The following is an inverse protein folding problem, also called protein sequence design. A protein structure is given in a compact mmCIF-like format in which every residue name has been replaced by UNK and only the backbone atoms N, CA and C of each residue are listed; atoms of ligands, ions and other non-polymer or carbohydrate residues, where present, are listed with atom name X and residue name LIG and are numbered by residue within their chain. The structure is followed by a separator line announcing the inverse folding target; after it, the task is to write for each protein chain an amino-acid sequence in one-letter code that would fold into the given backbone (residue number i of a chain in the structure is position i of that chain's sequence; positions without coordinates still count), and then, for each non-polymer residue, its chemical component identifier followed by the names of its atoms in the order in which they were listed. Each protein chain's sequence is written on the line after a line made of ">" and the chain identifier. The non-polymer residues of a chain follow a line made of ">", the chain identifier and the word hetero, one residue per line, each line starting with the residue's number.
data_IF_702690740682
#
_entry.id   IF_702690740682
#
_cell.length_a   1.000
_cell.length_b   1.000
_cell.length_c   1.000
_cell.angle_alpha   90.00
_cell.angle_beta   90.00
_cell.angle_gamma   90.00
#
_symmetry.space_group_name_H-M   'P 1'
#
loop_
_entity.id
_entity.type
_entity.pdbx_description
1 polymer ?
#
# COMPACT_ATOMS: atom_id res chain seq x y z
N UNK A 1 -9.56 -2.03 14.24
CA UNK A 1 -8.90 -0.77 13.34
C UNK A 1 -7.78 -1.97 13.34
N UNK A 2 -6.82 -2.51 11.51
CA UNK A 2 -6.36 -3.40 11.46
C UNK A 2 -4.73 -2.72 11.66
N UNK A 3 -3.60 -3.33 11.85
CA UNK A 3 -2.43 -3.38 12.28
C UNK A 3 -1.63 -3.49 11.28
N UNK A 4 -0.50 -2.92 11.27
CA UNK A 4 0.30 -3.00 9.79
C UNK A 4 1.70 -2.47 10.30
N UNK A 5 2.75 -2.98 9.40
CA UNK A 5 3.95 -2.43 9.47
C UNK A 5 4.58 -1.95 8.23
N UNK A 6 5.52 -0.88 8.24
CA UNK A 6 5.51 -0.24 7.08
C UNK A 6 6.91 0.06 6.99
N UNK A 7 7.96 -0.74 6.03
CA UNK A 7 9.37 -0.70 5.67
C UNK A 7 9.10 0.27 4.67
N UNK A 8 10.23 1.15 4.75
CA UNK A 8 10.70 2.18 3.50
C UNK A 8 12.16 0.86 2.96
N UNK A 9 11.66 0.60 1.97
CA UNK A 9 12.85 0.08 1.26
C UNK A 9 13.64 0.84 -0.11
N UNK A 10 15.24 1.25 -0.11
CA UNK A 10 16.24 1.85 -0.86
C UNK A 10 16.27 2.94 -0.20
N UNK A 11 16.21 3.02 1.29
CA UNK A 11 16.41 3.72 1.92
C UNK A 11 18.14 3.55 3.11
N UNK A 12 18.73 4.38 3.58
CA UNK A 12 20.37 3.90 4.01
C UNK A 12 19.85 2.87 5.77
N UNK A 13 18.52 3.42 6.21
CA UNK A 13 17.91 2.42 7.10
C UNK A 13 16.73 1.48 6.79
N UNK A 14 16.96 0.81 5.46
CA UNK A 14 16.47 -0.45 4.96
C UNK A 14 17.36 -1.48 6.06
N UNK A 15 16.59 -2.76 6.63
CA UNK A 15 17.26 -3.56 7.69
C UNK A 15 17.80 -4.30 6.49
N UNK A 16 18.71 -5.32 7.38
CA UNK A 16 19.18 -6.25 6.53
C UNK A 16 18.39 -6.98 6.30
N UNK A 17 17.97 -8.33 5.30
CA UNK A 17 17.10 -9.03 4.78
C UNK A 17 16.91 -10.15 5.07
N UNK A 18 17.97 -10.51 6.18
CA UNK A 18 17.58 -11.76 6.97
C UNK A 18 16.80 -10.81 8.31
N UNK A 19 17.53 -9.81 9.15
CA UNK A 19 16.28 -9.14 9.96
C UNK A 19 15.15 -8.89 9.96
N UNK A 20 14.94 -8.37 8.59
CA UNK A 20 13.71 -8.14 8.22
C UNK A 20 12.75 -9.37 7.93
N UNK A 21 13.21 -10.21 7.93
CA UNK A 21 12.48 -11.56 7.83
C UNK A 21 12.15 -12.28 8.73
N UNK A 22 13.18 -12.25 9.98
CA UNK A 22 13.27 -12.25 11.73
C UNK A 22 11.13 -11.59 12.55
N UNK A 23 11.47 -9.89 11.93
CA UNK A 23 10.75 -9.01 12.27
C UNK A 23 9.37 -9.51 11.58
N UNK A 24 9.78 -10.17 10.55
CA UNK A 24 7.60 -9.90 9.86
C UNK A 24 7.74 -11.08 10.53
N UNK A 25 7.67 -12.16 10.72
CA UNK A 25 7.66 -13.66 11.17
C UNK A 25 7.28 -13.44 12.53
N UNK A 26 8.00 -12.67 13.38
CA UNK A 26 7.43 -12.04 14.83
C UNK A 26 6.04 -11.67 14.65
N UNK A 27 6.01 -10.35 14.05
CA UNK A 27 4.89 -9.99 13.74
C UNK A 27 3.67 -10.70 13.29
N UNK A 28 4.00 -11.66 12.05
CA UNK A 28 3.09 -13.09 11.74
C UNK A 28 2.61 -13.52 13.07
N UNK A 29 3.27 -13.97 14.09
CA UNK A 29 3.48 -14.71 15.35
C UNK A 29 2.33 -14.10 16.06
N UNK A 30 2.48 -13.10 16.14
CA UNK A 30 1.73 -12.14 16.67
C UNK A 30 0.60 -11.47 16.28
N UNK A 31 0.16 -11.91 15.33
CA UNK A 31 -0.97 -11.40 14.56
C UNK A 31 -1.06 -10.12 14.40
N UNK A 32 -0.36 -9.47 13.79
CA UNK A 32 -0.04 -8.24 12.55
C UNK A 32 -0.84 -8.69 11.37
N UNK A 33 -1.51 -7.84 10.92
CA UNK A 33 -2.17 -7.90 9.40
C UNK A 33 -1.37 -7.81 8.66
N UNK A 34 -0.70 -6.95 8.04
CA UNK A 34 -0.09 -6.34 7.13
C UNK A 34 1.70 -6.38 7.15
N UNK A 35 2.08 -6.71 6.11
CA UNK A 35 3.27 -6.39 6.03
C UNK A 35 3.48 -4.72 4.72
N UNK A 36 3.47 -3.89 4.54
CA UNK A 36 3.82 -3.30 3.60
C UNK A 36 5.50 -2.39 3.08
N UNK A 37 5.95 -3.31 2.08
CA UNK A 37 7.21 -2.33 1.54
C UNK A 37 6.90 -1.42 0.46
N UNK A 38 7.39 -0.10 1.00
CA UNK A 38 6.80 1.40 0.09
C UNK A 38 8.56 1.49 -0.27
N UNK A 39 8.55 2.25 -1.66
CA UNK A 39 9.82 3.10 -1.80
C UNK A 39 10.47 3.52 -0.90
N UNK A 40 11.46 4.35 -0.70
CA UNK A 40 11.74 5.65 0.25
C UNK A 40 11.46 7.03 -0.68
N UNK A 41 11.18 7.83 -0.12
CA UNK A 41 11.52 9.04 -0.88
C UNK A 41 12.74 9.38 -0.60
N UNK A 42 13.63 9.98 -1.76
CA UNK A 42 14.83 10.81 -1.55
C UNK A 42 14.62 12.45 -1.06
N UNK A 43 15.54 12.91 -0.64
CA UNK A 43 15.35 14.77 -0.10
C UNK A 43 15.07 15.61 -1.45
N UNK A 44 15.04 15.17 -2.44
CA UNK A 44 14.77 15.45 -3.39
C UNK A 44 13.00 15.52 -4.13
N UNK A 45 12.67 14.69 -3.23
CA UNK A 45 11.41 14.24 -3.45
C UNK A 45 11.25 13.03 -4.52
N UNK A 46 12.55 12.70 -5.38
CA UNK A 46 12.32 11.29 -6.15
C UNK A 46 11.71 10.11 -5.05
N UNK A 47 11.60 9.08 -6.04
CA UNK A 47 11.77 7.96 -5.09
C UNK A 47 12.13 6.69 -5.58
N UNK A 48 12.94 6.22 -4.83
CA UNK A 48 14.31 5.15 -4.26
C UNK A 48 13.72 3.90 -4.53
N UNK A 49 13.29 3.45 -5.19
CA UNK A 49 12.30 1.60 -5.78
C UNK A 49 12.75 1.07 -4.81
N UNK A 50 14.28 0.42 -4.35
CA UNK A 50 14.72 -0.48 -4.14
C UNK A 50 14.18 -1.55 -3.71
N UNK A 51 13.13 -1.91 -5.05
CA UNK A 51 12.99 -3.32 -5.10
C UNK A 51 11.91 -3.98 -4.62
N UNK A 52 10.82 -3.15 -3.87
CA UNK A 52 9.92 -4.08 -2.83
C UNK A 52 9.11 -5.10 -3.08
N UNK A 53 8.74 -5.67 -4.82
CA UNK A 53 8.39 -6.57 -4.79
C UNK A 53 9.34 -7.85 -5.27
N UNK A 54 10.76 -7.62 -4.77
CA UNK A 54 12.01 -8.45 -4.22
C UNK A 54 11.51 -9.19 -2.89
N UNK A 55 11.64 -8.17 -2.30
CA UNK A 55 11.50 -8.27 -0.67
C UNK A 55 10.12 -9.17 -0.71
N UNK A 56 8.81 -8.67 -1.00
CA UNK A 56 8.03 -9.14 -0.77
C UNK A 56 7.68 -10.68 -1.24
N UNK A 57 8.68 -11.04 -2.30
CA UNK A 57 8.37 -12.34 -3.21
C UNK A 57 9.55 -13.35 -2.32
N UNK A 58 10.12 -12.30 -1.36
CA UNK A 58 10.87 -13.68 -0.19
C UNK A 58 10.34 -13.71 0.71
N UNK A 59 9.20 -12.79 1.39
CA UNK A 59 8.01 -12.43 2.46
C UNK A 59 7.35 -13.54 2.31
N UNK A 60 7.01 -14.16 1.11
CA UNK A 60 5.85 -14.45 0.40
C UNK A 60 6.31 -15.90 0.80
N UNK A 61 7.61 -16.57 0.87
CA UNK A 61 8.40 -18.05 1.11
C UNK A 61 8.66 -18.02 2.63
N UNK A 62 8.32 -16.93 3.51
CA UNK A 62 8.99 -17.31 4.66
C UNK A 62 7.55 -17.00 5.88
N UNK A 63 6.62 -16.39 5.17
CA UNK A 63 5.14 -16.33 6.09
C UNK A 63 4.06 -17.24 5.41
N UNK A 64 3.50 -17.35 5.95
CA UNK A 64 2.27 -17.92 5.78
C UNK A 64 0.44 -17.51 5.61
N UNK A 65 0.36 -16.54 6.83
CA UNK A 65 -0.51 -15.46 6.59
C UNK A 65 -0.88 -14.16 6.95
N UNK A 66 0.23 -13.18 7.26
CA UNK A 66 0.43 -11.94 6.72
C UNK A 66 0.33 -11.43 5.24
N UNK A 67 -0.69 -10.60 5.55
CA UNK A 67 -0.61 -9.97 4.08
C UNK A 67 0.61 -9.21 3.20
N UNK A 68 1.08 -9.13 2.10
CA UNK A 68 2.17 -8.50 1.53
C UNK A 68 1.66 -7.09 1.16
N UNK A 69 1.81 -6.17 1.74
CA UNK A 69 1.63 -4.67 1.18
C UNK A 69 2.90 -4.15 0.38
N UNK A 70 2.32 -3.97 -1.35
CA UNK A 70 3.12 -3.53 -2.16
C UNK A 70 2.77 -2.13 -2.51
N UNK A 71 4.00 -0.95 -1.93
CA UNK A 71 3.66 0.72 -2.03
C UNK A 71 4.83 0.54 -3.57
N UNK A 72 3.76 1.11 -4.94
CA UNK A 72 4.25 1.17 -6.24
C UNK A 72 4.06 3.06 -6.54
N UNK A 73 5.47 3.60 -6.77
CA UNK A 73 5.67 5.12 -7.00
C UNK A 73 5.71 5.15 -8.53
N UNK A 74 4.61 5.90 -9.38
CA UNK A 74 4.23 5.56 -10.92
C UNK A 74 4.27 4.50 -11.34
N UNK A 75 3.06 4.52 -12.22
CA UNK A 75 2.55 3.60 -13.42
C UNK A 75 2.94 3.58 -14.67
N UNK A 76 4.02 4.90 -15.07
CA UNK A 76 4.24 5.55 -16.28
C UNK A 76 5.56 4.50 -16.81
N UNK A 77 5.10 4.63 -18.70
CA UNK A 77 6.49 4.33 -19.21
C UNK A 77 7.46 5.78 -19.35
N UNK A 78 9.17 5.67 -19.40
CA UNK A 78 9.70 4.22 -19.68
C UNK A 78 9.69 3.41 -18.79
N UNK A 79 9.64 3.95 -17.42
CA UNK A 79 10.20 3.42 -16.13
C UNK A 79 9.52 2.43 -15.60
N UNK A 80 8.09 2.64 -15.80
CA UNK A 80 7.33 1.33 -15.18
C UNK A 80 6.25 0.95 -15.97
N UNK A 81 6.12 0.44 -17.08
CA UNK A 81 5.01 -0.05 -17.68
C UNK A 81 4.07 -0.90 -17.11
N UNK A 82 2.59 -0.41 -17.26
CA UNK A 82 1.14 -1.19 -16.46
C UNK A 82 1.21 -2.29 -16.67
N UNK A 83 1.40 -3.52 -17.71
CA UNK A 83 1.85 -4.46 -18.16
C UNK A 83 2.86 -5.14 -17.09
N UNK A 84 4.61 -4.45 -16.83
CA UNK A 84 4.69 -5.58 -16.02
C UNK A 84 4.66 -5.25 -13.84
N UNK A 85 4.02 -4.34 -13.93
CA UNK A 85 3.07 -4.42 -12.64
C UNK A 85 2.40 -5.61 -12.57
N UNK A 86 1.30 -5.18 -13.45
CA UNK A 86 0.42 -6.46 -13.64
C UNK A 86 1.15 -7.92 -13.55
N UNK A 87 2.35 -8.36 -14.42
CA UNK A 87 2.90 -9.86 -14.34
C UNK A 87 3.12 -9.66 -12.73
N UNK A 88 4.21 -8.66 -12.23
CA UNK A 88 4.71 -9.15 -11.08
C UNK A 88 3.63 -8.99 -9.67
N UNK A 89 2.66 -8.31 -9.84
CA UNK A 89 1.95 -8.28 -9.07
C UNK A 89 1.06 -9.82 -8.53
N UNK A 90 0.91 -10.30 -9.96
CA UNK A 90 0.37 -11.36 -10.13
C UNK A 90 1.43 -12.86 -9.41
N UNK A 91 2.43 -12.39 -9.84
CA UNK A 91 3.31 -13.45 -9.11
C UNK A 91 3.53 -13.25 -8.01
N UNK A 92 3.64 -12.49 -7.46
CA UNK A 92 3.54 -12.09 -5.96
C UNK A 92 2.18 -12.99 -5.11
N UNK A 93 1.21 -12.16 -5.99
CA UNK A 93 0.02 -12.86 -5.11
C UNK A 93 -0.72 -14.66 -5.55
N UNK A 94 0.17 -14.98 -6.45
CA UNK A 94 0.33 -16.54 -6.70
C UNK A 94 1.14 -17.24 -5.67
N UNK A 95 2.54 -16.78 -5.57
CA UNK A 95 3.49 -16.92 -4.46
C UNK A 95 3.22 -17.13 -3.44
N UNK A 96 2.08 -16.03 -3.04
CA UNK A 96 1.66 -15.60 -1.44
C UNK A 96 0.29 -16.14 -1.45
N UNK A 97 0.02 -16.96 -2.24
CA UNK A 97 -1.47 -17.38 -1.57
C UNK A 97 -2.63 -16.60 -2.12
N UNK A 98 -2.72 -15.61 -2.52
CA UNK A 98 -3.84 -14.63 -2.37
C UNK A 98 -3.63 -13.56 -1.06
N UNK A 99 -2.20 -13.39 -0.83
CA UNK A 99 -2.68 -12.42 0.05
C UNK A 99 -1.51 -10.42 -0.09
N UNK A 100 -1.54 -10.24 -1.68
CA UNK A 100 -0.97 -9.33 -1.98
C UNK A 100 -2.02 -8.37 -1.88
N UNK A 101 -1.49 -7.18 -1.57
CA UNK A 101 -2.30 -5.85 -1.46
C UNK A 101 -1.64 -4.81 -2.12
N UNK A 102 -2.02 -3.89 -3.19
CA UNK A 102 -1.19 -2.82 -4.13
C UNK A 102 -1.37 -1.67 -3.73
N UNK A 103 -0.68 -0.89 -2.98
CA UNK A 103 -0.85 0.74 -3.12
C UNK A 103 -0.04 1.72 -3.86
N UNK A 104 -0.72 2.26 -4.67
CA UNK A 104 -0.61 2.88 -5.91
C UNK A 104 -0.37 4.51 -5.25
N UNK A 105 1.16 4.97 -5.75
CA UNK A 105 1.69 6.33 -4.94
C UNK A 105 1.03 6.67 -6.68
N UNK A 106 1.09 8.26 -7.24
CA UNK A 106 0.36 9.41 -7.85
C UNK A 106 2.26 9.75 -7.77
N UNK A 107 2.31 9.65 -8.84
CA UNK A 107 3.60 10.21 -9.76
C UNK A 107 4.24 11.83 -8.89
N UNK A 108 4.72 11.84 -7.49
CA UNK A 108 5.17 13.38 -7.43
C UNK A 108 5.92 13.90 -8.48
N UNK A 109 6.12 13.52 -9.76
CA UNK A 109 7.02 14.20 -11.03
C UNK A 109 6.00 14.03 -12.25
N UNK A 110 4.80 13.66 -12.01
CA UNK A 110 4.16 13.77 -13.15
C UNK A 110 3.63 15.74 -13.41
N UNK A 111 3.78 16.44 -13.93
CA UNK A 111 3.23 17.24 -14.61
C UNK A 111 1.67 17.40 -14.45
N UNK A 112 1.02 18.21 -14.25
CA UNK A 112 -0.06 18.62 -13.77
C UNK A 112 -0.88 18.26 -15.65
N UNK A 113 -0.47 18.22 -17.07
CA UNK A 113 -0.31 17.33 -17.51
C UNK A 113 -1.21 15.98 -17.74
N UNK A 114 -0.62 15.20 -17.01
CA UNK A 114 -0.36 13.39 -16.79
C UNK A 114 -1.04 12.78 -16.04
N UNK A 115 -1.96 13.62 -15.05
CA UNK A 115 -3.22 12.88 -14.27
C UNK A 115 -3.49 11.93 -14.68
N UNK A 116 -4.10 11.86 -16.20
CA UNK A 116 -4.95 11.11 -16.64
C UNK A 116 -4.10 9.73 -17.03
N UNK A 117 -2.94 9.67 -17.10
CA UNK A 117 -1.87 8.63 -16.87
C UNK A 117 -1.87 7.76 -16.02
N UNK A 118 -1.95 8.30 -14.96
CA UNK A 118 -2.52 7.17 -13.68
C UNK A 118 -3.33 6.73 -13.80
N UNK A 119 -4.14 7.28 -13.87
CA UNK A 119 -5.99 6.61 -13.97
C UNK A 119 -6.31 5.63 -14.63
N UNK A 120 -5.44 6.07 -15.91
CA UNK A 120 -5.54 4.96 -17.49
C UNK A 120 -4.56 4.03 -16.95
N UNK A 121 -3.15 3.81 -16.49
CA UNK A 121 -2.80 2.68 -16.13
C UNK A 121 -3.26 2.17 -14.90
N UNK A 122 -4.39 2.86 -13.75
CA UNK A 122 -4.53 1.26 -13.16
C UNK A 122 -6.27 0.71 -13.78
N UNK A 123 -7.06 1.58 -14.70
CA UNK A 123 -7.57 0.77 -15.63
C UNK A 123 -6.93 -0.75 -16.73
N UNK A 124 -5.76 0.13 -16.94
CA UNK A 124 -5.30 -1.13 -17.69
C UNK A 124 -4.75 -2.37 -16.71
N UNK A 125 -4.39 -1.76 -15.38
CA UNK A 125 -3.88 -2.67 -14.32
C UNK A 125 -4.82 -3.86 -13.94
N UNK A 126 -6.09 -3.49 -13.45
CA UNK A 126 -7.41 -4.08 -13.75
C UNK A 126 -7.60 -5.27 -14.79
N UNK A 127 -8.04 -4.16 -15.86
CA UNK A 127 -8.28 -5.25 -17.43
C UNK A 127 -7.54 -6.23 -17.28
N UNK A 128 -6.03 -5.77 -17.34
CA UNK A 128 -5.19 -6.73 -17.48
C UNK A 128 -5.35 -8.34 -17.14
N UNK A 129 -5.99 -8.23 -15.70
CA UNK A 129 -6.16 -9.12 -14.73
C UNK A 129 -7.43 -9.92 -14.93
N UNK A 130 -8.02 -9.59 -15.26
CA UNK A 130 -9.73 -9.91 -15.92
C UNK A 130 -9.80 -10.80 -17.28
N UNK A 131 -9.25 -9.92 -18.12
CA UNK A 131 -9.32 -9.99 -19.75
C UNK A 131 -8.40 -11.51 -19.66
N UNK A 132 -8.72 -12.26 -20.78
CA UNK A 132 -8.32 -13.82 -21.02
C UNK A 132 -7.15 -13.27 -22.34
N UNK A 133 -7.83 -11.90 -23.24
CA UNK A 133 -6.52 -11.26 -24.20
C UNK A 133 -6.97 -9.75 -23.64
N UNK A 134 -5.86 -9.38 -23.53
CA UNK A 134 -5.24 -7.84 -23.19
C UNK A 134 -5.22 -6.78 -24.06
N UNK A 135 -5.83 -5.47 -24.65
CA UNK A 135 -5.34 -4.56 -25.89
C UNK A 135 -5.96 -3.66 -25.27
N UNK A 136 -4.65 -2.42 -25.49
CA UNK A 136 -5.28 -1.27 -25.30
C UNK A 136 -4.57 0.16 -26.15
N UNK A 137 -5.46 1.28 -26.95
CA UNK A 137 -4.95 2.10 -27.57
C UNK A 137 -5.39 3.42 -26.78
N UNK A 138 -4.64 4.05 -27.03
CA UNK A 138 -4.73 5.89 -26.22
C UNK A 138 -3.70 6.33 -26.84
N UNK A 139 -3.95 7.34 -26.60
CA UNK A 139 -2.75 9.18 -27.02
C UNK A 139 -1.54 8.38 -26.17
N UNK A 140 -1.54 7.77 -24.96
CA UNK A 140 -0.47 7.81 -23.75
C UNK A 140 -0.08 6.56 -24.27
N UNK A 141 -1.28 5.06 -24.26
CA UNK A 141 -0.52 3.86 -24.46
C UNK A 141 -1.36 3.25 -25.82
N UNK A 142 -0.20 2.22 -26.04
CA UNK A 142 -0.35 1.24 -27.12
C UNK A 142 -0.24 -0.19 -26.94
N UNK A 143 -1.03 -1.19 -26.45
CA UNK A 143 -0.49 -2.64 -26.30
C UNK A 143 -1.38 -3.50 -27.24
N UNK A 144 -0.76 -4.41 -28.07
CA UNK A 144 -1.43 -4.89 -29.47
C UNK A 144 -1.61 -5.74 -28.18
N UNK A 145 -2.58 -6.73 -28.85
CA UNK A 145 -3.43 -7.88 -28.35
C UNK A 145 -3.10 -8.82 -28.04
N UNK A 146 -2.44 -9.16 -26.31
CA UNK A 146 -1.42 -9.84 -25.93
C UNK A 146 -1.86 -10.46 -24.39
N UNK A 147 -1.96 -12.09 -23.99
CA UNK A 147 -1.94 -12.39 -22.74
C UNK A 147 -0.92 -12.23 -21.82
N UNK A 148 -1.95 -11.49 -21.24
CA UNK A 148 -1.29 -10.61 -19.81
C UNK A 148 -0.97 -11.82 -18.68
N UNK A 149 0.12 -12.78 -18.87
CA UNK A 149 0.45 -13.79 -17.71
C UNK A 149 1.45 -13.85 -16.97
N UNK A 150 1.80 -14.28 -15.16
CA UNK A 150 0.12 -15.11 -15.22
C UNK A 150 -0.72 -14.25 -14.45
N UNK A 151 -1.70 -14.67 -13.89
CA UNK A 151 -3.36 -14.16 -13.87
C UNK A 151 -3.11 -14.03 -12.12
N UNK A 152 -3.59 -13.37 -10.82
CA UNK A 152 -3.60 -13.30 -9.55
C UNK A 152 -4.34 -14.38 -9.28
N UNK A 153 -3.91 -15.08 -7.94
CA UNK A 153 -4.89 -15.80 -7.40
C UNK A 153 -6.34 -15.17 -6.93
N UNK A 154 -6.29 -14.04 -6.37
CA UNK A 154 -7.40 -13.19 -5.82
C UNK A 154 -8.40 -13.05 -6.63
N UNK A 155 -9.69 -13.18 -6.53
CA UNK A 155 -10.70 -12.26 -7.80
C UNK A 155 -11.02 -11.07 -6.71
N UNK A 156 -11.95 -10.37 -7.42
CA UNK A 156 -11.58 -10.05 -9.10
C UNK A 156 -9.95 -9.73 -9.43
N UNK A 157 -9.39 -9.26 -8.55
CA UNK A 157 -7.82 -9.07 -8.63
C UNK A 157 -7.42 -8.51 -6.74
N UNK A 158 -6.03 -8.61 -6.97
CA UNK A 158 -5.45 -8.01 -5.48
C UNK A 158 -6.24 -6.72 -5.08
N UNK A 159 -6.42 -6.68 -3.84
CA UNK A 159 -7.01 -4.99 -3.11
C UNK A 159 -5.64 -4.02 -3.53
N UNK A 160 -6.40 -3.23 -3.98
CA UNK A 160 -6.03 -1.34 -4.78
C UNK A 160 -6.16 -0.80 -3.61
N UNK A 161 -4.90 0.23 -3.25
CA UNK A 161 -5.18 1.31 -2.56
C UNK A 161 -4.28 2.42 -3.28
N UNK A 162 -4.86 4.02 -3.54
CA UNK A 162 -4.48 4.99 -3.52
C UNK A 162 -3.92 5.68 -2.15
N UNK A 163 -2.49 5.52 -2.71
CA UNK A 163 -1.53 5.76 -1.26
C UNK A 163 -1.31 8.20 -1.19
N UNK A 164 -1.75 8.14 -0.99
CA UNK A 164 -1.51 9.75 -0.74
C UNK A 164 -1.57 10.62 0.50
N UNK A 165 -1.21 11.83 0.07
CA UNK A 165 -1.03 13.07 0.83
C UNK A 165 -2.00 14.49 0.88
N UNK A 166 -2.88 14.31 0.46
CA UNK A 166 -3.96 15.21 0.52
C UNK A 166 -5.44 14.71 0.11
N UNK A 167 -6.28 16.33 0.25
CA UNK A 167 -7.28 15.73 0.17
C UNK A 167 -8.35 15.68 -1.75
N UNK A 168 -7.18 15.68 -2.44
CA UNK A 168 -7.46 15.88 -3.84
C UNK A 168 -7.20 13.86 -3.83
N UNK A 169 -6.17 13.41 -3.46
CA UNK A 169 -5.79 11.71 -3.48
C UNK A 169 -7.12 11.24 -2.96
N UNK A 170 -7.18 11.77 -1.71
CA UNK A 170 -8.14 11.29 -0.89
C UNK A 170 -9.57 10.90 -1.94
N UNK A 171 -10.16 12.41 -2.49
CA UNK A 171 -11.03 12.20 -3.15
C UNK A 171 -11.35 11.60 -4.80
N UNK A 172 -10.15 11.63 -5.26
CA UNK A 172 -9.54 10.44 -6.12
C UNK A 172 -9.90 9.12 -6.27
N UNK A 173 -9.44 8.60 -4.59
CA UNK A 173 -9.48 7.14 -4.16
C UNK A 173 -10.87 6.93 -4.38
N UNK A 174 -11.40 8.02 -3.83
CA UNK A 174 -13.07 7.56 -3.55
C UNK A 174 -13.66 7.54 -5.08
N UNK A 175 -13.54 8.40 -5.77
CA UNK A 175 -14.34 8.23 -6.89
C UNK A 175 -13.22 7.44 -8.01
N UNK A 176 -12.57 6.65 -8.23
CA UNK A 176 -12.14 5.49 -8.34
C UNK A 176 -12.25 4.00 -7.90
N UNK A 177 -12.78 4.19 -6.74
CA UNK A 177 -13.75 2.89 -6.02
C UNK A 177 -12.30 2.05 -5.30
N UNK A 178 -11.58 3.02 -5.13
CA UNK A 178 -9.93 2.55 -4.37
C UNK A 178 -10.24 2.63 -2.74
N UNK A 179 -9.01 1.69 -2.21
CA UNK A 179 -9.41 2.14 -0.71
C UNK A 179 -8.57 3.14 -0.72
N UNK A 180 -8.04 4.35 0.24
CA UNK A 180 -7.33 4.98 0.59
C UNK A 180 -6.21 5.13 1.61
N UNK A 181 -4.94 5.58 1.45
CA UNK A 181 -3.67 5.09 2.23
C UNK A 181 -3.75 6.51 2.68
N UNK A 182 -3.59 7.56 3.49
CA UNK A 182 -3.27 8.63 3.81
C UNK A 182 -1.61 8.30 4.75
N UNK A 183 -0.96 8.97 3.93
CA UNK A 183 0.38 9.34 3.94
C UNK A 183 1.60 10.66 4.38
N UNK A 184 0.33 11.60 4.26
CA UNK A 184 1.07 12.42 4.89
C UNK A 184 1.53 12.94 5.80
N UNK A 185 1.40 12.24 6.92
CA UNK A 185 2.05 12.32 8.39
C UNK A 185 1.38 13.45 9.08
N UNK A 186 0.23 13.90 8.60
CA UNK A 186 -0.39 15.14 9.08
C UNK A 186 -1.05 15.08 10.49
N UNK A 187 -1.54 16.46 10.92
CA UNK A 187 -2.03 16.18 12.12
C UNK A 187 -3.64 15.43 12.14
N UNK A 188 -4.29 15.27 13.43
CA UNK A 188 -5.60 14.46 12.96
C UNK A 188 -6.53 15.11 12.24
N UNK A 189 -7.02 16.68 12.63
CA UNK A 189 -7.09 17.52 12.05
C UNK A 189 -7.15 17.10 10.29
N UNK A 190 -6.18 17.23 10.22
CA UNK A 190 -5.93 16.80 8.28
C UNK A 190 -5.99 15.38 8.08
N UNK A 191 -5.96 14.51 8.71
CA UNK A 191 -5.94 13.52 8.41
C UNK A 191 -8.17 12.91 8.43
N UNK A 192 -8.99 13.66 9.25
CA UNK A 192 -10.14 13.69 9.25
C UNK A 192 -10.39 14.37 8.30
N UNK A 193 -9.81 15.99 7.46
CA UNK A 193 -9.85 16.18 6.18
C UNK A 193 -9.83 15.73 5.14
N UNK A 194 -8.58 14.55 5.00
CA UNK A 194 -8.60 13.15 3.77
C UNK A 194 -9.75 12.09 4.19
N UNK A 195 -9.81 12.09 4.85
CA UNK A 195 -11.00 10.83 5.51
C UNK A 195 -12.29 11.19 4.57
N UNK A 196 -12.86 12.18 4.99
CA UNK A 196 -13.72 12.76 4.83
C UNK A 196 -14.02 13.44 3.03
N UNK A 197 -13.18 13.87 2.87
CA UNK A 197 -13.38 13.92 1.44
C UNK A 197 -13.15 12.36 0.43
N UNK A 198 -13.05 11.78 0.93
CA UNK A 198 -12.76 10.21 0.41
C UNK A 198 -13.63 9.84 0.82
N UNK A 199 -14.80 9.34 1.46
CA UNK A 199 -16.21 9.25 2.25
C UNK A 199 -17.01 9.76 1.19
N UNK A 200 -16.64 10.75 1.29
CA UNK A 200 -17.84 11.90 0.30
C UNK A 200 -17.58 11.55 -1.27
N UNK A 201 -16.89 11.27 -1.51
CA UNK A 201 -16.61 11.26 -3.13
C UNK A 201 -16.84 9.44 -3.37
N UNK A 202 -16.10 8.31 -2.17
CA UNK A 202 -16.87 7.15 -2.19
C UNK A 202 -18.55 7.21 -2.54
N UNK A 203 -19.04 7.38 -1.55
CA UNK A 203 -20.44 7.31 -1.46
C UNK A 203 -21.56 7.51 -2.58
N UNK A 204 -20.48 8.53 -3.93
CA UNK A 204 -21.27 8.79 -5.05
C UNK A 204 -21.17 7.41 -6.45
N UNK A 205 -20.19 6.83 -5.96
CA UNK A 205 -19.99 5.42 -6.63
C UNK A 205 -21.13 3.96 -6.52
N UNK A 206 -21.30 3.80 -8.01
CA UNK A 206 -22.53 2.35 -7.59
C UNK A 206 -21.67 1.20 -7.39
N UNK A 207 -22.54 0.82 -6.20
CA UNK A 207 -21.53 -0.86 -5.75
C UNK A 207 -21.03 -1.76 -6.42
N UNK A 208 -21.80 -1.75 -7.96
CA UNK A 208 -20.80 -3.00 -8.56
C UNK A 208 -19.59 -2.11 -9.61
N UNK A 209 -19.19 -0.54 -9.79
CA UNK A 209 -18.00 -0.07 -9.86
C UNK A 209 -16.76 -0.08 -9.10
N UNK A 210 -17.30 -0.39 -7.60
CA UNK A 210 -15.98 -0.55 -7.33
C UNK A 210 -14.71 -1.73 -7.25
N UNK A 211 -13.90 -0.73 -7.46
CA UNK A 211 -12.31 -1.74 -7.57
C UNK A 211 -12.17 -2.53 -6.47
N UNK A 212 -12.14 -2.08 -5.43
CA UNK A 212 -12.30 -2.37 -3.72
C UNK A 212 -12.73 -1.59 -2.92
N UNK A 213 -12.30 -2.77 -1.70
CA UNK A 213 -13.28 -2.66 -0.52
C UNK A 213 -12.82 -1.21 -0.07
N UNK A 214 -14.45 -0.87 0.87
CA UNK A 214 -13.87 0.59 1.09
C UNK A 214 -12.55 0.45 2.07
N UNK A 215 -11.51 1.48 2.31
CA UNK A 215 -11.17 1.20 3.76
C UNK A 215 -10.23 2.27 3.52
N UNK A 216 -9.53 2.97 4.56
CA UNK A 216 -9.09 4.28 4.81
C UNK A 216 -8.23 3.79 5.86
N UNK A 217 -6.86 3.87 5.47
CA UNK A 217 -5.78 3.78 6.42
C UNK A 217 -4.77 5.03 6.76
N UNK A 218 -3.86 4.90 7.41
CA UNK A 218 -2.85 5.34 8.04
C UNK A 218 -1.44 5.50 7.81
N UNK A 219 -0.28 6.18 6.93
CA UNK A 219 0.94 5.83 7.26
C UNK A 219 1.31 6.37 8.43
N UNK A 220 2.09 5.80 9.61
CA UNK A 220 2.44 6.72 10.60
C UNK A 220 4.14 6.51 11.30
N UNK A 221 4.67 7.34 12.00
CA UNK A 221 5.19 6.59 13.15
C UNK A 221 4.75 6.65 14.71
N UNK A 222 4.91 5.72 15.33
CA UNK A 222 4.06 5.24 16.59
C UNK A 222 5.50 4.62 17.74
N UNK A 223 5.68 5.37 18.35
CA UNK A 223 6.58 4.61 19.98
C UNK A 223 5.31 4.17 20.70
N UNK A 224 5.89 3.27 21.29
CA UNK A 224 5.55 1.98 22.13
C UNK A 224 5.33 2.98 23.77
N UNK A 225 4.47 3.93 23.89
CA UNK A 225 4.35 4.93 24.83
C UNK A 225 2.66 4.59 25.45
N UNK A 226 2.28 5.19 26.50
CA UNK A 226 1.04 5.47 26.74
C UNK A 226 0.20 6.78 25.74
N UNK A 227 0.74 7.56 25.06
CA UNK A 227 0.25 8.41 23.94
C UNK A 227 0.71 8.09 22.64
N UNK A 228 1.22 6.61 22.49
CA UNK A 228 0.65 5.96 21.23
C UNK A 228 -0.19 5.29 21.11
N UNK A 229 -0.85 4.34 22.68
CA UNK A 229 -1.68 3.78 22.93
C UNK A 229 -3.41 4.76 22.65
N UNK A 230 -3.39 6.14 23.07
CA UNK A 230 -3.99 7.05 23.10
C UNK A 230 -4.72 7.16 21.56
N UNK A 231 -3.39 7.67 20.77
CA UNK A 231 -3.27 8.30 19.41
C UNK A 231 -4.23 6.68 18.70
N UNK A 232 -3.72 5.10 18.78
CA UNK A 232 -4.53 4.09 18.00
C UNK A 232 -5.79 4.03 18.43
N UNK A 233 -6.26 4.55 19.48
CA UNK A 233 -7.53 4.55 20.12
C UNK A 233 -8.38 5.68 19.33
N UNK A 234 -7.56 6.75 19.36
CA UNK A 234 -8.51 8.03 18.31
C UNK A 234 -8.18 7.60 17.01
N UNK A 235 -7.15 6.86 16.70
CA UNK A 235 -7.68 7.21 15.26
C UNK A 235 -8.72 5.86 14.88
N UNK A 236 -8.69 5.16 15.37
CA UNK A 236 -9.80 4.17 15.40
C UNK A 236 -11.37 4.83 16.04
N UNK A 237 -11.75 5.74 16.59
CA UNK A 237 -12.51 6.79 16.68
C UNK A 237 -12.80 7.46 15.92
N UNK A 238 -11.62 7.86 14.88
CA UNK A 238 -11.64 8.71 13.54
C UNK A 238 -12.38 7.72 12.50
N UNK A 239 -12.45 6.67 12.56
CA UNK A 239 -13.32 5.89 11.42
C UNK A 239 -11.85 5.67 10.80
N UNK A 240 -10.57 5.18 11.25
CA UNK A 240 -9.40 5.02 9.77
C UNK A 240 -9.93 3.01 10.68
N UNK A 241 -9.80 2.28 9.00
CA UNK A 241 -9.48 0.86 8.99
C UNK A 241 -8.58 0.36 9.21
N UNK A 242 -7.19 1.33 9.40
CA UNK A 242 -5.79 0.46 9.18
C UNK A 242 -4.83 1.44 9.87
N UNK A 243 -3.75 0.89 10.61
CA UNK A 243 -2.81 1.66 10.69
C UNK A 243 -1.21 1.09 10.35
N UNK A 244 -0.76 1.81 9.80
CA UNK A 244 0.55 1.19 9.21
C UNK A 244 1.90 2.21 9.79
N UNK A 245 2.44 1.05 11.08
CA UNK A 245 3.59 1.76 11.60
C UNK A 245 5.08 1.41 11.17
N UNK A 246 5.74 2.59 10.72
CA UNK A 246 6.98 2.74 10.37
C UNK A 246 8.20 1.42 11.34
N UNK A 247 8.43 1.06 11.10
CA UNK A 247 9.80 0.12 11.46
C UNK A 247 11.24 0.37 11.29
N UNK A 248 11.03 0.37 9.82
CA UNK A 248 12.55 1.27 9.47
C UNK A 248 13.00 2.27 9.88
N UNK A 249 14.33 3.02 10.10
CA UNK A 249 14.42 4.01 10.61
C UNK A 249 15.14 4.56 11.80
N UNK A 250 14.70 3.23 12.60
CA UNK A 250 14.89 3.43 13.61
C UNK A 250 16.33 3.50 14.30
N UNK A 251 16.56 3.82 15.41
CA UNK A 251 18.03 4.53 16.08
C UNK A 251 18.09 3.06 16.82
N UNK A 252 17.58 2.49 17.71
CA UNK A 252 17.93 0.83 18.03
C UNK A 252 17.77 0.07 17.38
N UNK A 253 17.52 -0.20 16.05
CA UNK A 253 17.70 -0.81 14.76
C UNK A 253 17.03 -2.04 15.20
N UNK A 254 17.08 -3.29 14.90
CA UNK A 254 16.07 -4.75 15.09
C UNK A 254 15.74 -4.80 16.49
N UNK A 255 16.15 -4.50 17.96
CA UNK A 255 15.64 -4.35 19.02
C UNK A 255 14.55 -3.74 19.08
N UNK A 256 14.88 -2.22 18.96
CA UNK A 256 13.61 -1.33 18.68
C UNK A 256 12.25 -1.38 17.88
N UNK A 257 12.43 -2.02 16.53
CA UNK A 257 11.38 -3.19 15.94
C UNK A 257 10.89 -4.30 16.70
N UNK A 258 11.59 -5.01 16.96
CA UNK A 258 10.85 -5.70 17.80
C UNK A 258 9.89 -5.53 19.08
N UNK A 259 10.55 -4.36 19.70
CA UNK A 259 9.43 -3.59 20.81
C UNK A 259 8.47 -3.19 20.30
N UNK A 260 8.58 -2.38 18.87
CA UNK A 260 7.21 -1.97 18.89
C UNK A 260 6.64 -2.61 17.85
N UNK A 261 6.95 -3.67 17.23
CA UNK A 261 5.97 -4.99 16.78
C UNK A 261 5.05 -5.54 17.83
N UNK A 262 5.90 -5.79 19.33
CA UNK A 262 5.20 -6.68 20.63
C UNK A 262 4.15 -5.24 20.95
N UNK A 263 4.76 -4.42 20.46
CA UNK A 263 3.50 -2.94 21.51
C UNK A 263 2.29 -3.11 20.23
N UNK A 264 2.80 -2.86 19.10
CA UNK A 264 1.38 -2.82 18.05
C UNK A 264 0.42 -4.40 18.37
N UNK A 265 0.76 -5.15 18.51
CA UNK A 265 0.34 -6.58 19.09
C UNK A 265 -0.51 -6.46 20.13
N UNK A 266 0.10 -5.67 21.56
CA UNK A 266 0.07 -5.56 22.75
C UNK A 266 -1.49 -5.74 22.97
N UNK A 267 -2.56 -6.19 23.48
CA UNK A 267 -4.12 -6.09 23.93
C UNK A 267 -4.57 -4.57 24.46
N UNK A 268 -3.53 -3.57 24.79
CA UNK A 268 -2.76 -2.64 25.16
C UNK A 268 -3.55 -1.52 24.14
N UNK A 269 -2.98 -1.88 23.20
CA UNK A 269 -3.45 -1.13 21.98
C UNK A 269 -4.33 -1.90 21.08
N UNK A 270 -5.25 -3.01 21.63
CA UNK A 270 -6.52 -3.46 21.23
C UNK A 270 -7.60 -2.90 22.23
N UNK A 271 -7.66 -1.69 22.44
CA UNK A 271 -8.16 -0.98 23.45
C UNK A 271 -9.68 -1.35 22.43
N UNK A 272 -11.11 -2.32 23.01
CA UNK A 272 -11.93 -2.44 22.74
C UNK A 272 -12.62 -2.34 21.35
#
# INVERSE_FOLDING_TARGET
>A
MKRSLLYQIGAAETPEFETMIEEVQLAETLGIDTVWCFPSAGEDGSFRDGAPSIWLSALASRTERIRLGWGLAGMTPPSRPPMRVAEQAAAIDLSSEGRLELALLPDAELRQDDEGAWDEGVRMLVDMWDAPRFSWTSPRFTVPPVDVVPKPAQHPHPPLWLAGWSAEHAARAGEGGLAFLDISGGTDQTLVLHRDAYTEARAGIDPNDLVSMASCGIATELDASPDGVERLIGWEDLGFDEVLVRVSSLEGGHAEACERIRFLASEDARVH
#
